data_IF_335369169849
#
_entry.id   IF_335369169849
#
_cell.length_a   1.000
_cell.length_b   1.000
_cell.length_c   1.000
_cell.angle_alpha   90.00
_cell.angle_beta   90.00
_cell.angle_gamma   90.00
#
_symmetry.space_group_name_H-M   'P 1'
#
loop_
_entity.id
_entity.type
_entity.pdbx_description
1 polymer ?
#
# COMPACT_ATOMS: atom_id res chain seq x y z
N UNK A 1 -7.64 -10.50 -4.57
CA UNK A 1 -6.97 -11.52 -4.51
C UNK A 1 -5.60 -11.31 -5.31
N UNK A 2 -4.28 -11.77 -4.91
CA UNK A 2 -3.23 -11.62 -5.10
C UNK A 2 -2.59 -11.91 -6.96
N UNK A 3 -3.39 -13.42 -7.45
CA UNK A 3 -2.99 -13.39 -8.89
C UNK A 3 -3.81 -12.32 -9.63
N UNK A 4 -4.66 -11.34 -9.48
CA UNK A 4 -5.33 -10.78 -10.08
C UNK A 4 -4.37 -9.43 -10.09
N UNK A 5 -3.82 -9.01 -9.21
CA UNK A 5 -2.77 -7.73 -8.81
C UNK A 5 -1.70 -8.20 -9.52
N UNK A 6 -1.11 -9.63 -9.64
CA UNK A 6 -0.08 -9.65 -10.76
C UNK A 6 -0.41 -9.61 -11.88
N UNK A 7 -1.46 -9.77 -12.42
CA UNK A 7 -1.72 -9.87 -13.59
C UNK A 7 -1.95 -7.80 -14.38
N UNK A 8 -2.55 -7.23 -13.35
CA UNK A 8 -2.65 -5.81 -13.50
C UNK A 8 -1.10 -5.28 -13.90
N UNK A 9 -0.45 -5.94 -12.83
CA UNK A 9 1.10 -5.45 -12.58
C UNK A 9 1.85 -5.67 -13.45
N UNK A 10 1.88 -6.91 -14.09
CA UNK A 10 2.59 -7.51 -15.60
C UNK A 10 1.93 -7.29 -16.62
N UNK A 11 0.66 -6.53 -17.20
CA UNK A 11 0.65 -6.20 -17.78
C UNK A 11 0.69 -4.34 -17.97
N UNK A 12 0.67 -4.23 -17.26
CA UNK A 12 1.34 -2.65 -16.82
C UNK A 12 2.79 -2.45 -17.51
N UNK A 13 3.42 -3.50 -17.01
CA UNK A 13 4.96 -3.20 -16.89
C UNK A 13 5.18 -3.97 -18.61
N UNK A 14 4.73 -4.81 -18.98
CA UNK A 14 4.75 -5.15 -20.37
C UNK A 14 4.33 -4.22 -21.82
N UNK A 15 3.44 -3.05 -21.02
CA UNK A 15 2.75 -2.08 -22.05
C UNK A 15 3.51 -1.12 -22.17
N UNK A 16 4.72 -1.14 -20.68
CA UNK A 16 5.99 0.22 -20.96
C UNK A 16 5.46 1.05 -19.92
N UNK A 17 4.62 0.72 -18.86
CA UNK A 17 4.27 1.99 -17.76
C UNK A 17 5.10 1.76 -17.03
N UNK A 18 5.32 3.52 -16.20
CA UNK A 18 6.38 3.60 -15.31
C UNK A 18 5.91 3.83 -14.16
N UNK A 19 6.26 2.76 -13.14
CA UNK A 19 5.87 2.79 -11.73
C UNK A 19 6.29 3.88 -10.57
N UNK A 20 5.66 4.54 -10.13
CA UNK A 20 6.32 5.72 -9.29
C UNK A 20 5.59 5.74 -8.07
N UNK A 21 6.61 5.76 -6.80
CA UNK A 21 5.85 6.21 -5.66
C UNK A 21 4.52 7.70 -6.13
N UNK A 22 4.13 7.74 -5.30
CA UNK A 22 2.96 9.43 -4.95
C UNK A 22 4.06 10.08 -4.46
N UNK A 23 5.19 10.67 -3.27
CA UNK A 23 6.54 11.30 -3.49
C UNK A 23 6.73 11.44 -4.73
N UNK A 24 7.03 10.56 -5.80
CA UNK A 24 7.92 10.90 -7.04
C UNK A 24 7.03 11.28 -8.29
N UNK A 25 5.66 10.99 -8.12
CA UNK A 25 4.66 11.83 -8.76
C UNK A 25 4.66 13.17 -8.29
N UNK A 26 4.71 13.75 -6.82
CA UNK A 26 4.58 15.04 -6.84
C UNK A 26 5.53 16.10 -7.14
N UNK A 27 6.82 15.24 -6.87
CA UNK A 27 8.12 16.10 -7.49
C UNK A 27 8.24 16.31 -9.30
N UNK A 28 7.45 15.44 -9.48
CA UNK A 28 7.53 15.78 -10.84
C UNK A 28 6.07 16.23 -11.57
N UNK A 29 5.36 16.83 -10.68
CA UNK A 29 3.76 17.14 -11.44
C UNK A 29 3.65 17.99 -12.37
N UNK A 30 3.07 17.50 -13.82
CA UNK A 30 3.02 17.77 -15.07
C UNK A 30 4.30 17.17 -15.39
N UNK A 31 5.10 17.22 -15.52
CA UNK A 31 6.37 16.38 -16.30
C UNK A 31 6.91 14.79 -16.29
N UNK A 32 5.93 14.40 -16.36
CA UNK A 32 6.09 12.92 -16.15
C UNK A 32 5.64 12.33 -17.57
N UNK A 33 6.87 11.23 -18.27
CA UNK A 33 6.67 10.22 -19.10
C UNK A 33 5.03 10.01 -19.20
N UNK A 34 4.57 9.52 -20.41
CA UNK A 34 3.50 8.97 -20.65
C UNK A 34 3.80 7.58 -20.02
N UNK A 35 2.22 6.97 -19.75
CA UNK A 35 2.34 5.87 -19.12
C UNK A 35 2.35 5.51 -17.47
N UNK A 36 2.91 6.58 -17.09
CA UNK A 36 2.68 7.04 -15.91
C UNK A 36 1.82 6.56 -14.44
N UNK A 37 2.48 5.46 -13.28
CA UNK A 37 1.14 4.86 -12.98
C UNK A 37 1.82 5.08 -11.45
N UNK A 38 1.23 5.23 -10.08
CA UNK A 38 1.18 5.01 -9.46
C UNK A 38 0.32 4.32 -8.54
N UNK A 39 0.89 3.30 -7.99
CA UNK A 39 0.21 1.99 -7.28
C UNK A 39 0.01 2.72 -5.49
N UNK A 40 -1.36 2.69 -5.17
CA UNK A 40 -1.49 3.02 -3.71
C UNK A 40 -1.83 1.72 -2.78
N UNK A 41 -2.10 1.35 -1.51
CA UNK A 41 -1.96 0.44 -0.61
C UNK A 41 -2.70 1.41 0.73
N UNK A 42 -4.11 0.93 1.10
CA UNK A 42 -4.28 2.09 2.38
C UNK A 42 -4.45 0.84 3.71
N UNK A 43 -4.41 1.75 5.02
CA UNK A 43 -4.68 0.92 6.14
C UNK A 43 -3.20 -0.36 6.69
N UNK A 44 -2.45 -0.44 5.52
CA UNK A 44 -1.11 -1.34 6.52
C UNK A 44 -1.40 -2.53 6.03
N UNK A 45 -2.04 -3.57 5.72
CA UNK A 45 -2.18 -4.78 6.34
C UNK A 45 -1.19 -5.55 6.09
N UNK A 46 -0.74 -6.76 6.45
CA UNK A 46 -0.01 -7.65 6.26
C UNK A 46 0.37 -8.50 5.18
N UNK A 47 -0.61 -8.40 4.29
CA UNK A 47 -1.31 -8.85 2.94
C UNK A 47 -0.13 -7.99 1.84
N UNK A 48 0.43 -7.24 1.96
CA UNK A 48 0.80 -5.75 1.45
C UNK A 48 2.54 -6.30 1.23
N UNK A 49 2.58 -6.71 2.74
CA UNK A 49 4.38 -7.59 2.63
C UNK A 49 4.23 -9.09 2.15
N UNK A 50 3.09 -10.06 2.47
CA UNK A 50 2.85 -11.23 2.04
C UNK A 50 3.19 -11.45 0.49
N UNK A 51 1.80 -10.56 0.36
CA UNK A 51 0.97 -10.95 -1.24
C UNK A 51 1.52 -9.79 -2.50
N UNK A 52 1.25 -8.41 -1.88
CA UNK A 52 1.70 -7.70 -3.14
C UNK A 52 3.79 -7.45 -3.24
N UNK A 53 4.03 -7.27 -2.00
CA UNK A 53 5.72 -7.29 -1.94
C UNK A 53 6.20 -7.85 -3.18
N UNK A 54 5.96 -9.05 -3.08
CA UNK A 54 6.66 -10.20 -4.00
C UNK A 54 6.31 -9.84 -5.67
N UNK A 55 5.83 -9.41 -5.61
CA UNK A 55 4.80 -9.11 -6.99
C UNK A 55 5.94 -7.45 -7.60
N UNK A 56 5.63 -6.78 -6.46
CA UNK A 56 5.94 -5.13 -6.72
C UNK A 56 7.65 -5.57 -7.09
N UNK A 57 8.39 -6.51 -6.26
CA UNK A 57 9.75 -7.08 -6.74
C UNK A 57 9.70 -7.63 -7.97
N UNK A 58 8.98 -8.07 -8.34
CA UNK A 58 9.45 -9.37 -9.26
C UNK A 58 9.27 -7.93 -10.41
N UNK A 59 8.38 -7.13 -10.61
CA UNK A 59 8.15 -6.35 -11.41
C UNK A 59 9.20 -5.50 -11.27
N UNK A 60 9.62 -4.90 -10.87
CA UNK A 60 10.42 -3.59 -10.32
C UNK A 60 9.23 -2.64 -10.37
N UNK A 61 8.11 -2.80 -9.78
CA UNK A 61 6.86 -1.77 -9.72
C UNK A 61 6.71 -1.12 -8.25
N UNK A 62 6.82 0.29 -8.46
CA UNK A 62 6.96 0.75 -7.41
C UNK A 62 5.10 1.25 -6.27
N UNK A 63 5.20 1.35 -5.15
CA UNK A 63 4.22 1.69 -4.55
C UNK A 63 4.19 2.57 -3.35
N UNK A 64 3.13 2.91 -2.60
CA UNK A 64 2.94 3.84 -1.51
C UNK A 64 2.29 3.12 -0.91
N UNK A 65 2.32 2.67 0.59
CA UNK A 65 1.46 2.35 1.30
C UNK A 65 1.09 3.54 2.46
N UNK A 66 0.09 3.66 2.89
CA UNK A 66 -0.48 4.56 3.57
C UNK A 66 -0.66 3.52 5.51
N UNK A 67 -0.26 4.16 5.88
CA UNK A 67 -0.38 3.19 7.39
C UNK A 67 -0.88 3.97 8.00
N UNK A 68 -1.90 3.18 8.60
CA UNK A 68 -2.29 4.29 9.86
C UNK A 68 -1.67 3.71 11.41
N UNK A 69 -1.18 5.25 12.20
CA UNK A 69 -0.10 5.07 12.93
C UNK A 69 -1.21 4.62 14.12
N UNK A 70 -1.86 4.93 14.58
CA UNK A 70 -2.87 4.43 16.09
C UNK A 70 -2.98 2.81 15.61
N UNK A 71 -1.97 1.79 15.05
CA UNK A 71 -2.44 0.28 14.75
C UNK A 71 -2.02 -0.26 16.21
N UNK A 72 -1.04 0.51 17.21
CA UNK A 72 -0.58 -0.76 18.01
C UNK A 72 -1.68 -0.48 19.25
N UNK A 73 -2.62 0.10 19.47
CA UNK A 73 -3.54 0.70 20.46
C UNK A 73 -4.75 0.76 20.22
N UNK A 74 -5.19 1.05 19.42
CA UNK A 74 -6.83 1.34 18.82
C UNK A 74 -7.05 0.95 17.69
N UNK A 75 -8.30 -0.38 18.26
CA UNK A 75 -9.30 -0.99 17.23
C UNK A 75 -10.09 0.13 16.74
N UNK A 76 -9.58 1.01 15.81
CA UNK A 76 -10.58 1.48 15.24
C UNK A 76 -11.57 1.01 13.99
N UNK A 77 -11.45 -0.35 14.07
CA UNK A 77 -12.01 -1.10 13.02
C UNK A 77 -13.31 -1.83 14.48
N UNK A 78 -13.08 -1.67 15.49
CA UNK A 78 -14.40 -1.89 16.91
C UNK A 78 -15.08 -0.73 17.26
N UNK A 79 -14.42 0.46 16.89
CA UNK A 79 -15.22 1.66 17.29
C UNK A 79 -16.02 2.64 16.13
N UNK A 80 -17.62 1.53 15.75
CA UNK A 80 -18.68 1.95 15.10
C UNK A 80 -19.07 1.10 14.17
N UNK A 81 -20.01 0.49 14.93
CA UNK A 81 -21.58 0.49 14.15
C UNK A 81 -22.35 -0.97 15.31
N UNK A 82 -22.72 -0.40 16.29
CA UNK A 82 -23.36 -0.95 16.98
C UNK A 82 -25.02 -1.85 16.16
N UNK A 83 -24.64 -1.80 15.18
CA UNK A 83 -25.93 -2.06 14.50
C UNK A 83 -25.33 -3.33 12.77
N UNK A 84 -24.58 -3.39 12.79
CA UNK A 84 -24.00 -4.67 11.81
C UNK A 84 -23.08 -5.92 12.35
N UNK A 85 -24.39 -6.43 12.70
CA UNK A 85 -24.25 -8.26 13.02
C UNK A 85 -23.56 -8.65 11.88
N UNK A 86 -22.26 -9.13 11.84
CA UNK A 86 -21.60 -9.96 11.13
C UNK A 86 -19.48 -9.37 10.73
N UNK A 87 -18.83 -9.62 11.09
CA UNK A 87 -18.45 -10.99 10.91
C UNK A 87 -17.17 -11.08 9.39
N UNK A 88 -16.00 -11.22 10.18
CA UNK A 88 -14.65 -10.75 9.00
C UNK A 88 -13.98 -9.59 8.93
N UNK A 89 -13.75 -8.76 9.42
CA UNK A 89 -13.42 -7.57 8.92
C UNK A 89 -11.97 -7.44 10.43
N UNK A 90 -12.36 -8.22 11.53
CA UNK A 90 -11.41 -7.39 12.99
C UNK A 90 -10.13 -8.19 13.06
N UNK A 91 -9.77 -9.12 12.32
CA UNK A 91 -8.31 -10.33 12.25
C UNK A 91 -7.20 -10.27 11.54
N UNK A 92 -7.71 -9.24 10.37
CA UNK A 92 -6.40 -8.91 9.48
C UNK A 92 -5.05 -8.43 10.11
N UNK A 93 -3.94 -9.26 10.22
CA UNK A 93 -2.72 -8.92 11.13
C UNK A 93 -2.52 -7.69 10.20
N UNK A 94 -1.62 -6.38 11.14
CA UNK A 94 -0.99 -5.45 10.28
C UNK A 94 0.60 -5.73 10.40
N UNK A 95 1.27 -4.34 9.65
CA UNK A 95 2.37 -4.10 9.28
C UNK A 95 3.02 -4.27 11.04
N UNK A 96 3.77 -4.59 11.57
CA UNK A 96 4.57 -4.57 12.63
C UNK A 96 5.49 -3.33 12.25
N UNK A 97 6.12 -2.58 12.81
CA UNK A 97 7.20 -1.49 12.58
C UNK A 97 8.84 -1.82 12.23
N UNK A 98 8.99 -3.25 12.50
CA UNK A 98 10.14 -3.80 11.64
C UNK A 98 9.74 -4.34 10.05
N UNK A 99 8.41 -4.33 10.04
CA UNK A 99 8.27 -4.83 8.65
C UNK A 99 8.05 -3.74 7.65
N UNK A 100 7.45 -2.32 8.43
CA UNK A 100 7.11 -1.09 7.55
C UNK A 100 8.94 -0.84 7.22
N UNK A 101 9.35 -0.65 8.38
CA UNK A 101 11.12 -0.33 7.96
C UNK A 101 11.67 -1.48 7.10
N UNK A 102 11.44 -2.21 6.84
CA UNK A 102 12.16 -3.12 5.88
C UNK A 102 11.44 -3.04 4.28
N UNK A 103 9.97 -3.04 4.39
CA UNK A 103 9.33 -1.92 2.97
C UNK A 103 10.00 -0.85 2.40
N UNK A 104 10.05 0.15 3.40
CA UNK A 104 10.23 1.17 4.06
C UNK A 104 12.14 1.25 2.83
N UNK A 105 12.29 0.50 3.00
CA UNK A 105 14.39 -0.31 2.89
C UNK A 105 14.35 -0.36 1.43
N UNK A 106 13.53 -1.45 0.73
CA UNK A 106 13.56 -1.85 -0.24
C UNK A 106 13.66 -1.22 -1.67
N UNK A 107 13.32 0.12 -1.46
CA UNK A 107 13.46 1.22 -2.59
C UNK A 107 12.23 1.01 -3.85
N UNK A 108 11.22 0.17 -3.40
CA UNK A 108 10.07 0.01 -4.01
C UNK A 108 8.78 0.18 -3.75
N UNK A 109 8.98 0.38 -2.00
CA UNK A 109 7.80 1.11 -1.38
C UNK A 109 8.18 2.23 -0.34
N UNK A 110 7.42 3.07 -0.28
CA UNK A 110 7.40 4.53 0.58
C UNK A 110 6.14 4.30 1.07
N UNK A 111 6.19 4.20 2.26
CA UNK A 111 5.52 4.91 3.58
C UNK A 111 4.54 6.04 3.95
N UNK A 112 3.61 6.64 3.33
CA UNK A 112 2.77 7.22 3.72
C UNK A 112 2.06 7.54 5.27
N UNK A 113 1.34 8.09 5.66
CA UNK A 113 0.57 8.50 6.97
C UNK A 113 -0.88 8.27 6.40
N UNK A 114 -1.83 7.12 6.63
CA UNK A 114 -2.82 6.85 6.53
C UNK A 114 -3.51 7.70 8.08
N UNK A 115 -3.95 8.92 8.51
CA UNK A 115 -3.89 9.83 9.72
C UNK A 115 -2.78 10.14 10.46
N UNK A 116 -2.42 10.88 10.28
CA UNK A 116 -2.29 11.60 12.31
C UNK A 116 -3.59 12.20 12.21
N UNK A 117 -3.90 12.36 13.77
CA UNK A 117 -4.81 13.21 14.00
C UNK A 117 -5.25 14.43 13.21
N UNK A 118 -6.65 14.70 12.87
CA UNK A 118 -7.23 15.84 12.25
C UNK A 118 -6.79 16.98 12.88
N UNK A 119 -5.70 18.29 12.34
CA UNK A 119 -5.78 19.31 12.46
C UNK A 119 -5.28 19.91 11.31
#
# INVERSE_FOLDING_TARGET
MPAEFEKQVAWMKAQGFHFVTMHELQENWGKHPAKTVAITFDDGYLDNLQNAYPILEKYQAKATIYVVVDRHDRDWSTYKKAHHNSGELAREPKLSDGQVRFLAKSGLVEIGSHTMTHA
#
